data_IF_508442528596
#
_entry.id   IF_508442528596
#
_cell.length_a   1.000
_cell.length_b   1.000
_cell.length_c   1.000
_cell.angle_alpha   90.00
_cell.angle_beta   90.00
_cell.angle_gamma   90.00
#
_symmetry.space_group_name_H-M   'P 1'
#
loop_
_entity.id
_entity.type
_entity.pdbx_description
1 polymer ?
#
# COMPACT_ATOMS: atom_id res chain seq x y z
N UNK A 1 30.21 14.17 8.30
CA UNK A 1 28.95 14.25 7.55
C UNK A 1 27.48 14.33 8.93
N UNK A 2 26.86 15.59 8.50
CA UNK A 2 25.94 15.01 9.45
C UNK A 2 25.67 14.03 8.89
N UNK A 3 24.76 13.27 10.08
CA UNK A 3 23.84 12.19 10.03
C UNK A 3 22.25 12.38 9.78
N UNK A 4 21.84 12.31 8.79
CA UNK A 4 20.55 13.16 8.67
C UNK A 4 19.51 12.27 9.51
N UNK A 5 19.31 12.93 10.41
CA UNK A 5 18.20 12.56 11.83
C UNK A 5 16.69 12.74 10.97
N UNK A 6 16.47 11.16 11.22
CA UNK A 6 15.10 11.10 10.69
C UNK A 6 13.82 11.43 11.91
N UNK A 7 13.40 12.71 12.50
CA UNK A 7 12.65 12.84 13.30
C UNK A 7 11.27 12.18 13.06
N UNK A 8 10.60 11.10 13.70
CA UNK A 8 9.40 10.58 13.25
C UNK A 8 8.36 11.16 14.54
N UNK A 9 6.94 12.08 14.38
CA UNK A 9 6.27 12.82 14.76
C UNK A 9 5.48 12.19 14.79
N UNK A 10 4.65 11.54 14.10
CA UNK A 10 2.87 10.72 14.42
C UNK A 10 3.64 9.14 14.26
N UNK A 11 2.40 8.19 14.62
CA UNK A 11 1.83 7.07 14.14
C UNK A 11 2.05 6.28 13.14
N UNK A 12 2.03 6.85 11.44
CA UNK A 12 2.14 6.88 10.60
C UNK A 12 3.12 6.75 10.41
N UNK A 13 4.30 7.68 10.54
CA UNK A 13 5.73 7.71 10.64
C UNK A 13 6.42 6.67 11.09
N UNK A 14 5.61 6.57 12.57
CA UNK A 14 6.40 5.40 13.28
C UNK A 14 6.12 3.63 12.33
N UNK A 15 4.93 3.88 12.12
CA UNK A 15 4.26 2.50 11.37
C UNK A 15 5.58 2.37 9.69
N UNK A 16 5.45 3.53 9.22
CA UNK A 16 6.61 2.77 8.43
C UNK A 16 8.10 3.32 8.45
N UNK A 17 8.91 3.83 9.39
CA UNK A 17 10.12 3.32 9.82
C UNK A 17 9.95 1.79 10.04
N UNK A 18 8.96 1.43 11.17
CA UNK A 18 9.46 -0.07 11.26
C UNK A 18 9.09 -0.91 10.32
N UNK A 19 8.05 -0.36 9.69
CA UNK A 19 8.38 -1.82 8.17
C UNK A 19 9.49 -1.35 7.62
N UNK A 20 10.24 -0.31 7.36
CA UNK A 20 11.56 0.22 6.55
C UNK A 20 12.54 -0.61 7.36
N UNK A 21 12.39 -0.75 8.61
CA UNK A 21 13.80 -1.35 10.21
C UNK A 21 13.79 -2.95 9.28
N UNK A 22 12.75 -3.55 8.64
CA UNK A 22 12.41 -4.95 8.35
C UNK A 22 13.32 -5.08 7.52
N UNK A 23 13.46 -4.56 6.59
CA UNK A 23 14.67 -4.66 5.26
C UNK A 23 16.00 -3.84 5.61
N UNK A 24 16.09 -3.38 6.44
CA UNK A 24 17.20 -2.63 6.53
C UNK A 24 18.28 -3.90 7.82
N UNK A 25 18.68 -4.55 6.62
CA UNK A 25 19.66 -5.87 6.77
C UNK A 25 21.24 -5.59 8.01
N UNK A 26 21.77 -4.22 7.37
CA UNK A 26 22.50 -3.35 7.92
C UNK A 26 22.60 -2.94 9.04
N UNK A 27 21.65 -2.26 9.71
CA UNK A 27 21.04 -1.07 10.50
C UNK A 27 21.65 0.38 10.48
N UNK A 28 21.84 0.11 9.23
CA UNK A 28 22.64 2.09 8.88
C UNK A 28 20.81 2.75 8.08
N UNK A 29 19.97 2.04 8.51
CA UNK A 29 19.00 3.21 7.87
C UNK A 29 19.21 3.33 6.22
N UNK A 30 19.56 1.95 5.34
CA UNK A 30 19.35 2.09 4.15
C UNK A 30 18.75 0.73 3.65
N UNK A 31 18.19 0.56 2.61
CA UNK A 31 17.75 -0.65 1.71
C UNK A 31 17.78 -0.09 0.67
N UNK A 32 18.00 -1.73 0.26
CA UNK A 32 17.99 -1.60 -1.24
C UNK A 32 17.05 -1.32 -2.14
N UNK A 33 17.10 -0.44 -3.03
CA UNK A 33 15.96 -0.13 -4.33
C UNK A 33 15.14 -0.90 -4.77
N UNK A 34 15.34 -2.23 -4.84
CA UNK A 34 14.49 -3.05 -5.30
C UNK A 34 13.35 -3.41 -4.17
N UNK A 35 14.15 -2.81 -2.85
CA UNK A 35 12.67 -3.35 -1.41
C UNK A 35 11.85 -2.45 -1.78
N UNK A 36 12.31 -1.31 -2.68
CA UNK A 36 10.79 -0.59 -2.21
C UNK A 36 9.43 -0.40 -2.54
N UNK A 37 9.25 -1.10 -3.13
CA UNK A 37 7.82 -2.17 -3.56
C UNK A 37 7.42 -2.90 -2.55
N UNK A 38 8.20 -3.63 -1.99
CA UNK A 38 7.85 -4.88 -0.67
C UNK A 38 7.75 -3.77 0.43
N UNK A 39 8.33 -2.95 0.74
CA UNK A 39 8.33 -1.98 1.82
C UNK A 39 6.80 -1.72 1.93
N UNK A 40 6.63 -1.27 0.39
CA UNK A 40 5.38 -0.23 0.36
C UNK A 40 4.04 -1.25 0.53
N UNK A 41 4.20 -2.62 0.29
CA UNK A 41 3.20 -3.52 -0.16
C UNK A 41 2.67 -4.14 1.62
N UNK A 42 3.86 -4.60 2.13
CA UNK A 42 3.93 -4.43 3.31
C UNK A 42 3.32 -3.47 4.24
N UNK A 43 3.22 -2.55 4.00
CA UNK A 43 1.95 -1.32 4.75
C UNK A 43 0.74 -1.25 4.79
N UNK A 44 0.38 -2.39 3.60
CA UNK A 44 -0.83 -2.48 3.11
C UNK A 44 -1.35 -1.69 1.92
N UNK A 45 -0.39 -0.83 1.18
CA UNK A 45 -0.92 -0.36 0.16
C UNK A 45 -0.84 -1.31 -1.09
N UNK A 46 -1.15 -1.09 -2.14
CA UNK A 46 -1.19 -1.24 -3.64
C UNK A 46 -0.75 -0.93 -4.88
N UNK A 47 0.22 -0.56 -4.44
CA UNK A 47 1.41 0.34 -5.54
C UNK A 47 0.95 -0.10 -6.88
N UNK A 48 1.00 0.13 -8.35
CA UNK A 48 1.36 -0.57 -9.66
C UNK A 48 3.24 -0.63 -9.97
N UNK A 49 3.56 -1.63 -10.63
CA UNK A 49 4.73 -1.29 -10.84
C UNK A 49 5.16 0.06 -11.51
N UNK A 50 4.69 0.95 -12.37
CA UNK A 50 4.53 1.95 -12.51
C UNK A 50 4.64 2.92 -11.82
N UNK A 51 3.78 3.36 -10.57
CA UNK A 51 4.34 3.76 -9.20
C UNK A 51 5.10 3.52 -8.72
N UNK A 52 5.32 1.97 -8.34
CA UNK A 52 6.78 1.96 -7.51
C UNK A 52 8.01 2.25 -8.09
N UNK A 53 8.11 2.66 -9.55
CA UNK A 53 9.03 3.45 -9.99
C UNK A 53 9.03 4.61 -10.22
N UNK A 54 8.07 5.67 -10.04
CA UNK A 54 7.93 7.11 -9.57
C UNK A 54 8.25 6.87 -7.84
N UNK A 55 8.12 6.40 -6.61
CA UNK A 55 8.63 6.54 -5.60
C UNK A 55 10.10 5.90 -5.35
N UNK A 56 10.75 5.39 -6.40
CA UNK A 56 12.17 4.98 -6.23
C UNK A 56 12.56 5.88 -6.96
N UNK A 57 12.54 6.48 -8.11
CA UNK A 57 13.09 7.91 -8.79
C UNK A 57 13.00 9.55 -7.48
N UNK A 58 11.92 9.37 -6.81
CA UNK A 58 11.78 9.90 -5.84
C UNK A 58 12.81 9.97 -4.89
N UNK A 59 13.20 8.82 -4.13
CA UNK A 59 13.70 8.49 -2.83
C UNK A 59 15.45 7.88 -3.18
N UNK A 60 15.46 7.51 -4.36
CA UNK A 60 16.93 6.93 -5.10
C UNK A 60 18.05 8.22 -4.08
N UNK A 61 19.04 7.82 -3.68
CA UNK A 61 20.58 8.58 -3.35
C UNK A 61 20.63 8.82 -4.93
N UNK A 62 20.85 10.24 -5.01
CA UNK A 62 21.63 10.80 -6.20
C UNK A 62 23.27 10.27 -6.34
N UNK A 63 23.97 10.17 -4.85
CA UNK A 63 25.42 10.43 -4.72
C UNK A 63 25.57 8.26 -4.72
N UNK A 64 24.57 7.68 -4.51
CA UNK A 64 24.97 6.49 -4.30
C UNK A 64 23.71 5.17 -4.69
N UNK A 65 23.71 5.29 -6.44
CA UNK A 65 22.68 4.59 -7.16
C UNK A 65 22.48 3.68 -6.31
N UNK A 66 21.38 2.69 -6.16
CA UNK A 66 20.71 1.59 -5.95
C UNK A 66 20.49 1.37 -4.27
N UNK A 67 20.58 2.22 -3.86
CA UNK A 67 20.69 2.50 -2.36
C UNK A 67 19.48 3.63 -2.31
N UNK A 68 18.58 3.60 -0.51
CA UNK A 68 17.63 4.19 -0.47
C UNK A 68 17.74 4.27 1.21
N UNK A 69 17.78 5.79 1.71
CA UNK A 69 17.86 6.11 3.02
C UNK A 69 16.54 6.33 3.55
N UNK A 70 16.62 5.69 5.36
CA UNK A 70 15.04 6.31 5.84
C UNK A 70 14.55 7.55 5.41
N UNK A 71 15.36 8.48 5.42
CA UNK A 71 15.24 9.81 5.40
C UNK A 71 14.57 10.61 4.22
N UNK A 72 14.98 9.75 2.87
CA UNK A 72 14.60 10.04 1.68
C UNK A 72 13.32 9.34 1.70
N UNK A 73 12.92 7.98 1.99
CA UNK A 73 11.76 7.62 1.74
C UNK A 73 10.80 7.93 2.88
N UNK A 74 10.96 7.58 4.30
CA UNK A 74 9.91 8.27 4.58
C UNK A 74 8.97 9.72 4.51
N UNK A 75 9.78 10.61 4.38
CA UNK A 75 8.54 11.65 4.15
C UNK A 75 8.12 11.71 2.59
N UNK A 76 8.58 10.95 1.71
CA UNK A 76 7.90 10.51 0.43
C UNK A 76 6.59 9.81 0.83
N UNK A 77 6.79 9.00 1.10
CA UNK A 77 5.41 7.81 1.34
C UNK A 77 4.83 7.89 2.11
N UNK A 78 5.04 9.19 3.57
CA UNK A 78 4.23 9.21 4.36
C UNK A 78 2.98 10.69 3.65
N UNK A 79 3.70 11.11 2.54
CA UNK A 79 2.95 12.17 1.91
C UNK A 79 1.94 11.78 1.01
N UNK A 80 2.67 10.15 0.38
CA UNK A 80 1.80 9.59 -0.59
C UNK A 80 0.08 8.77 0.36
N UNK A 81 0.74 8.37 1.49
CA UNK A 81 -0.25 7.69 2.28
C UNK A 81 -1.47 8.75 2.64
N UNK A 82 -1.21 9.75 3.23
CA UNK A 82 -1.88 11.04 3.64
C UNK A 82 -2.55 11.42 2.60
N UNK A 83 -2.14 11.39 1.64
CA UNK A 83 -3.11 11.75 0.16
C UNK A 83 -3.94 10.65 -0.85
N UNK A 84 -3.91 9.27 0.35
CA UNK A 84 -4.70 8.71 0.38
C UNK A 84 -4.86 8.06 -1.21
N UNK A 85 -3.19 8.63 -1.47
CA UNK A 85 -2.86 7.30 -2.51
C UNK A 85 -2.25 6.15 -2.65
N UNK A 86 -2.41 5.09 -3.60
CA UNK A 86 -1.82 3.98 -3.20
C UNK A 86 -2.67 2.59 -2.55
N UNK A 87 -3.93 3.51 -2.22
CA UNK A 87 -5.10 2.45 -1.45
C UNK A 87 -5.56 1.52 -1.95
N UNK A 88 -5.65 -0.10 -1.51
CA UNK A 88 -6.40 -0.61 -2.04
C UNK A 88 -7.40 -0.71 -2.80
N UNK A 89 -8.17 -1.31 -3.79
CA UNK A 89 -9.54 -0.80 -4.27
C UNK A 89 -10.71 -1.62 -3.09
N UNK A 90 -11.91 -1.18 -2.85
CA UNK A 90 -12.61 -1.33 -1.96
C UNK A 90 -12.85 -2.17 -2.23
N UNK A 91 -13.96 -3.01 -1.24
CA UNK A 91 -14.69 -4.54 -1.69
C UNK A 91 -16.07 -4.22 -3.11
N UNK A 92 -16.59 -2.72 -2.76
CA UNK A 92 -17.43 -2.34 -3.55
C UNK A 92 -16.98 -2.26 -5.52
N UNK A 93 -15.73 -1.88 -5.28
CA UNK A 93 -14.70 -1.59 -6.41
C UNK A 93 -14.36 -2.50 -7.16
N UNK A 94 -14.25 -3.59 -6.04
CA UNK A 94 -13.72 -5.01 -6.80
C UNK A 94 -14.53 -5.82 -7.29
N UNK A 95 -16.02 -5.54 -6.59
CA UNK A 95 -17.19 -6.30 -7.00
C UNK A 95 -17.29 -6.12 -8.48
N UNK A 96 -17.71 -4.74 -8.61
CA UNK A 96 -17.85 -4.35 -9.79
C UNK A 96 -17.20 -4.35 -10.95
N UNK A 97 -16.07 -4.67 -10.64
CA UNK A 97 -14.44 -5.28 -11.47
C UNK A 97 -14.54 -6.52 -11.93
N UNK A 98 -15.32 -7.53 -11.22
CA UNK A 98 -15.47 -8.67 -11.61
C UNK A 98 -16.69 -9.13 -12.29
N UNK A 99 -17.91 -8.01 -12.20
CA UNK A 99 -19.41 -8.26 -12.50
C UNK A 99 -19.18 -7.53 -13.98
N UNK A 100 -17.98 -6.90 -14.24
CA UNK A 100 -17.62 -6.92 -16.01
C UNK A 100 -17.10 -7.23 -16.20
N UNK A 101 -16.23 -8.59 -15.75
CA UNK A 101 -16.02 -9.48 -16.26
C UNK A 101 -17.17 -10.83 -16.60
N UNK A 102 -17.85 -10.90 -15.70
CA UNK A 102 -18.97 -11.81 -15.50
C UNK A 102 -19.71 -11.40 -16.04
N UNK A 103 -19.80 -11.30 -17.88
CA UNK A 103 -20.89 -10.80 -18.73
C UNK A 103 -22.27 -11.54 -18.26
N UNK A 104 -22.53 -13.01 -17.98
CA UNK A 104 -23.32 -14.02 -17.82
C UNK A 104 -23.96 -14.20 -16.54
N UNK A 105 -23.56 -12.84 -15.86
CA UNK A 105 -23.82 -12.78 -13.99
C UNK A 105 -23.74 -14.36 -13.31
N UNK A 106 -22.86 -15.00 -13.91
CA UNK A 106 -23.03 -16.51 -13.18
C UNK A 106 -22.38 -16.52 -11.52
N UNK A 107 -22.14 -15.08 -10.94
CA UNK A 107 -21.27 -15.09 -9.42
C UNK A 107 -19.72 -15.91 -10.02
N UNK A 108 -19.02 -16.01 -10.62
CA UNK A 108 -17.97 -16.71 -10.95
C UNK A 108 -16.98 -16.58 -12.32
N UNK A 109 -15.93 -16.52 -11.89
CA UNK A 109 -15.21 -16.64 -13.46
C UNK A 109 -14.29 -18.26 -13.12
N UNK A 110 -14.30 -18.40 -14.77
CA UNK A 110 -13.23 -19.44 -15.17
C UNK A 110 -12.16 -19.28 -15.09
N UNK A 111 -11.22 -19.89 -14.47
CA UNK A 111 -9.69 -19.96 -14.32
C UNK A 111 -8.94 -19.07 -15.69
N UNK A 112 -9.33 -20.64 -16.80
CA UNK A 112 -8.30 -19.95 -18.05
C UNK A 112 -8.54 -18.55 -18.59
N UNK A 113 -10.24 -17.78 -18.08
CA UNK A 113 -10.46 -17.05 -18.29
C UNK A 113 -9.70 -15.77 -18.14
N UNK A 114 -9.56 -16.05 -16.64
CA UNK A 114 -8.94 -14.42 -15.16
C UNK A 114 -8.05 -14.87 -15.49
N UNK A 115 -7.09 -16.25 -16.03
CA UNK A 115 -5.63 -16.18 -16.10
C UNK A 115 -5.30 -15.51 -17.19
N UNK A 116 -6.09 -15.97 -18.29
CA UNK A 116 -5.80 -14.67 -19.56
C UNK A 116 -5.54 -13.23 -19.57
N UNK A 117 -7.01 -12.79 -19.23
CA UNK A 117 -7.32 -11.30 -18.75
C UNK A 117 -5.71 -10.89 -18.08
N UNK A 118 -5.48 -11.64 -16.55
CA UNK A 118 -4.88 -10.89 -15.99
C UNK A 118 -3.11 -11.00 -16.54
N UNK A 119 -2.95 -11.68 -17.42
CA UNK A 119 -1.68 -11.67 -18.12
C UNK A 119 -1.58 -10.69 -19.45
N UNK A 120 -2.44 -10.71 -19.97
CA UNK A 120 -2.72 -10.01 -21.31
C UNK A 120 -3.65 -8.07 -21.24
N UNK A 121 -3.55 -7.98 -20.29
CA UNK A 121 -4.20 -6.60 -19.86
C UNK A 121 -3.75 -5.91 -18.75
N UNK A 122 -3.28 -4.39 -18.76
CA UNK A 122 -2.79 -3.97 -17.48
C UNK A 122 -1.65 -3.98 -17.68
N UNK A 123 -1.10 -4.10 -16.29
CA UNK A 123 0.12 -4.39 -15.57
C UNK A 123 0.11 -5.99 -15.61
N UNK A 124 1.08 -6.72 -16.91
CA UNK A 124 0.69 -8.49 -16.85
C UNK A 124 1.07 -8.92 -15.70
N UNK A 125 0.53 -10.38 -15.33
CA UNK A 125 1.16 -11.10 -13.97
C UNK A 125 2.03 -11.66 -14.80
N UNK A 126 3.40 -12.45 -14.35
CA UNK A 126 3.98 -13.54 -13.90
C UNK A 126 3.26 -14.42 -13.91
N UNK A 127 4.06 -16.02 -14.53
CA UNK A 127 3.37 -17.18 -14.98
C UNK A 127 3.14 -17.46 -13.26
N UNK A 128 4.10 -17.73 -12.72
CA UNK A 128 4.40 -17.47 -10.93
C UNK A 128 3.14 -17.33 -10.03
N UNK A 129 3.14 -15.29 -9.96
CA UNK A 129 2.15 -14.79 -9.47
C UNK A 129 0.44 -14.79 -9.96
N UNK A 130 0.47 -15.81 -11.27
CA UNK A 130 -0.90 -16.14 -11.20
C UNK A 130 -0.92 -17.44 -10.41
N UNK A 131 -0.21 -18.56 -10.76
CA UNK A 131 -0.53 -19.52 -9.95
C UNK A 131 -0.46 -19.44 -8.37
N UNK A 132 0.03 -18.66 -7.89
CA UNK A 132 0.29 -18.05 -6.12
C UNK A 132 -1.58 -17.60 -6.58
N UNK A 133 -1.92 -16.74 -7.09
CA UNK A 133 -3.46 -16.00 -6.96
C UNK A 133 -4.36 -17.48 -6.59
N UNK A 134 -4.02 -18.29 -7.89
CA UNK A 134 -4.89 -19.30 -7.84
C UNK A 134 -5.29 -20.50 -7.35
N UNK A 135 -4.23 -20.27 -6.86
CA UNK A 135 -4.05 -21.41 -5.40
C UNK A 135 -4.56 -20.97 -4.17
N UNK A 136 -4.96 -19.30 -3.98
CA UNK A 136 -6.31 -19.27 -3.29
C UNK A 136 -7.89 -18.22 -3.88
N UNK A 137 -7.77 -18.33 -5.07
CA UNK A 137 -9.15 -17.96 -5.61
C UNK A 137 -9.98 -19.25 -6.27
N UNK A 138 -9.26 -20.16 -6.44
CA UNK A 138 -10.08 -21.21 -7.42
C UNK A 138 -11.05 -22.62 -6.28
N UNK A 139 -11.92 -22.19 -6.84
CA UNK A 139 -12.40 -23.60 -5.34
C UNK A 139 -11.95 -24.77 -6.25
N UNK A 140 -11.44 -25.65 -5.56
CA UNK A 140 -11.08 -26.99 -5.99
C UNK A 140 -11.92 -27.97 -6.13
N UNK A 141 -13.09 -27.63 -6.05
CA UNK A 141 -14.52 -28.61 -6.79
C UNK A 141 -14.58 -28.28 -8.12
N UNK A 142 -14.89 -26.93 -8.13
CA UNK A 142 -16.07 -26.68 -9.70
C UNK A 142 -14.78 -26.25 -10.55
N UNK A 143 -13.04 -25.93 -10.44
CA UNK A 143 -12.30 -25.07 -10.68
C UNK A 143 -12.57 -23.50 -11.58
N UNK A 144 -13.46 -23.12 -10.42
CA UNK A 144 -14.08 -21.74 -10.93
C UNK A 144 -13.65 -20.94 -9.68
N UNK A 145 -13.67 -19.31 -9.94
CA UNK A 145 -13.38 -18.86 -8.82
C UNK A 145 -14.88 -17.43 -8.46
N UNK A 146 -15.21 -17.94 -7.16
CA UNK A 146 -16.28 -17.21 -6.67
C UNK A 146 -16.13 -16.10 -6.15
N UNK A 147 -15.46 -15.14 -7.06
CA UNK A 147 -15.50 -13.75 -7.00
C UNK A 147 -15.50 -12.99 -5.54
N UNK A 148 -16.80 -13.13 -5.01
CA UNK A 148 -17.50 -12.46 -3.54
C UNK A 148 -16.57 -13.20 -2.38
N UNK A 149 -16.65 -14.48 -2.58
CA UNK A 149 -16.09 -15.17 -1.55
C UNK A 149 -14.38 -14.88 -1.97
N UNK A 150 -13.97 -14.97 -2.65
CA UNK A 150 -12.35 -14.48 -3.06
C UNK A 150 -12.30 -12.80 -2.40
N UNK A 151 -12.85 -11.93 -2.89
CA UNK A 151 -12.72 -10.54 -2.56
C UNK A 151 -12.58 -10.56 -0.74
N UNK A 152 -13.65 -11.52 0.00
CA UNK A 152 -14.04 -11.77 1.51
C UNK A 152 -12.81 -11.96 1.81
N UNK A 153 -11.98 -12.81 1.17
CA UNK A 153 -11.39 -13.67 1.52
C UNK A 153 -9.68 -12.24 1.50
N UNK A 154 -9.55 -11.72 0.37
CA UNK A 154 -8.16 -10.99 0.17
C UNK A 154 -8.26 -9.82 1.52
N UNK A 155 -9.30 -9.46 1.83
CA UNK A 155 -10.03 -8.15 2.53
C UNK A 155 -9.67 -8.11 3.98
N UNK A 156 -10.12 -9.67 4.76
CA UNK A 156 -9.38 -9.88 5.68
C UNK A 156 -8.23 -9.92 5.72
N UNK A 157 -7.21 -10.57 5.15
CA UNK A 157 -5.76 -9.83 4.82
C UNK A 157 -5.03 -9.14 4.82
N UNK A 158 -5.69 -8.32 4.33
CA UNK A 158 -5.50 -6.83 4.45
C UNK A 158 -5.02 -5.73 5.60
N UNK A 159 -5.81 -6.25 6.78
CA UNK A 159 -5.99 -5.84 7.83
C UNK A 159 -4.98 -5.87 8.58
N UNK A 160 -3.83 -4.81 9.49
CA UNK A 160 -4.44 -3.74 9.47
C UNK A 160 -4.08 -2.29 8.40
N UNK A 161 -5.25 -1.67 8.32
CA UNK A 161 -5.08 -1.09 6.97
C UNK A 161 -4.63 0.49 7.93
N UNK A 162 -3.47 0.65 7.15
CA UNK A 162 -1.89 1.97 7.35
C UNK A 162 -3.32 2.98 7.38
N UNK A 163 -4.09 3.50 6.12
CA UNK A 163 -4.97 4.84 6.35
C UNK A 163 -5.48 5.23 7.18
N UNK A 164 -6.18 3.96 8.20
CA UNK A 164 -6.42 4.46 9.15
C UNK A 164 -5.44 5.55 10.72
N UNK A 165 -4.23 5.55 10.10
CA UNK A 165 -3.55 6.39 10.92
C UNK A 165 -3.63 7.66 10.36
N UNK A 166 -4.02 7.75 9.40
CA UNK A 166 -4.42 8.95 8.78
C UNK A 166 -5.13 9.97 9.91
N UNK A 167 -4.69 11.17 10.22
CA UNK A 167 -5.56 11.49 11.48
C UNK A 167 -6.57 12.78 10.48
N UNK A 168 -7.84 11.83 11.44
CA UNK A 168 -9.19 13.02 10.50
C UNK A 168 -9.18 14.24 10.66
N UNK A 169 -9.51 14.21 9.50
CA UNK A 169 -9.82 16.21 9.50
C UNK A 169 -10.32 16.67 10.82
N UNK A 170 -11.67 16.17 11.20
CA UNK A 170 -12.07 16.74 12.16
C UNK A 170 -11.24 16.66 13.51
N UNK A 171 -10.32 15.94 13.43
CA UNK A 171 -9.30 15.93 15.04
C UNK A 171 -8.54 17.30 15.38
N UNK A 172 -8.02 16.99 13.39
CA UNK A 172 -7.28 18.18 13.51
C UNK A 172 -8.21 19.62 13.62
N UNK A 173 -8.94 19.67 13.19
CA UNK A 173 -9.82 21.05 13.23
C UNK A 173 -9.97 20.74 14.54
N UNK A 174 -10.19 20.10 15.55
CA UNK A 174 -10.09 20.41 17.29
C UNK A 174 -9.35 20.58 17.96
N UNK A 175 -7.87 19.88 17.70
CA UNK A 175 -6.66 20.15 17.83
C UNK A 175 -6.37 21.65 17.97
N UNK A 176 -6.38 22.49 16.94
CA UNK A 176 -6.29 23.52 16.42
C UNK A 176 -7.44 24.82 17.28
N UNK A 177 -8.69 24.30 17.69
CA UNK A 177 -9.37 24.43 18.07
C UNK A 177 -9.10 24.84 19.60
N UNK A 178 -8.84 23.65 20.05
CA UNK A 178 -8.26 23.65 21.83
C UNK A 178 -6.68 24.45 21.89
N UNK A 179 -5.89 24.77 21.09
CA UNK A 179 -4.81 25.27 20.84
C UNK A 179 -5.38 26.68 21.27
N UNK A 180 -6.10 27.44 20.60
CA UNK A 180 -6.47 28.70 20.05
C UNK A 180 -7.08 29.26 21.78
N UNK A 181 -7.59 28.47 22.06
CA UNK A 181 -8.57 28.31 23.58
C UNK A 181 -7.10 28.61 24.99
N UNK A 182 -6.53 27.80 24.92
CA UNK A 182 -4.95 28.12 26.01
C UNK A 182 -4.59 29.22 25.91
N UNK A 183 -4.11 29.73 24.87
CA UNK A 183 -3.87 31.12 24.38
C UNK A 183 -4.82 32.16 24.61
N UNK A 184 -5.63 32.05 24.67
CA UNK A 184 -6.87 33.20 25.12
C UNK A 184 -6.89 33.43 26.55
N UNK A 185 -6.79 32.49 27.17
CA UNK A 185 -7.12 32.55 28.52
C UNK A 185 -5.90 32.51 29.85
N UNK A 186 -4.52 32.44 28.61
CA UNK A 186 -3.23 33.54 28.99
C UNK A 186 -2.80 34.39 29.18
N UNK A 187 -4.30 35.20 27.90
CA UNK A 187 -4.03 36.82 27.91
C UNK A 187 -5.02 37.49 28.80
N UNK A 188 -5.84 36.76 29.98
CA UNK A 188 -6.29 37.86 30.75
C UNK A 188 -5.89 37.35 32.23
#
# INVERSE_FOLDING_TARGET
>A
MAALEVSITNDLEKRIAEAFEVFDHSGDKTVDVREVGTIIRSLGCCPSEAEVQEVIVRVEDQETSGSVHLAQFLPVVAQIISEYKLQPASPEELLKAFQTLDKENKGYLDREFLTKAMMEEGEPFTQEEIDEMMAVAVDPVNGTIPYEFYINQIMINIQPNIYSLIPKVEEVQKRKLGEGLIESDLMK
#
